data_IF_986754545951
#
_entry.id   IF_986754545951
#
_cell.length_a   1.000
_cell.length_b   1.000
_cell.length_c   1.000
_cell.angle_alpha   90.00
_cell.angle_beta   90.00
_cell.angle_gamma   90.00
#
_symmetry.space_group_name_H-M   'P 1'
#
loop_
_entity.id
_entity.type
_entity.pdbx_description
1 polymer ?
#
# COMPACT_ATOMS: atom_id res chain seq x y z
N UNK A 1 27.23 -51.58 -2.38
CA UNK A 1 26.34 -50.84 -3.70
C UNK A 1 24.93 -50.19 -2.81
N UNK A 2 25.23 -49.10 -3.24
CA UNK A 2 24.17 -48.43 -3.27
C UNK A 2 24.17 -46.84 -3.64
N UNK A 3 24.35 -46.83 -4.92
CA UNK A 3 24.81 -45.24 -6.04
C UNK A 3 23.05 -44.71 -5.71
N UNK A 4 22.94 -44.07 -5.09
CA UNK A 4 22.23 -43.12 -4.74
C UNK A 4 22.46 -41.84 -5.40
N UNK A 5 22.16 -41.58 -7.08
CA UNK A 5 22.28 -41.04 -7.77
C UNK A 5 21.94 -39.85 -7.57
N UNK A 6 22.19 -38.66 -6.79
CA UNK A 6 22.16 -37.25 -6.65
C UNK A 6 22.33 -36.92 -8.12
N UNK A 7 21.37 -36.67 -9.01
CA UNK A 7 21.18 -35.41 -10.21
C UNK A 7 21.51 -34.07 -9.62
N UNK A 8 22.85 -34.12 -9.81
CA UNK A 8 23.74 -32.84 -9.67
C UNK A 8 23.69 -32.62 -11.41
N UNK A 9 23.21 -31.57 -11.17
CA UNK A 9 23.07 -30.52 -12.50
C UNK A 9 24.59 -29.46 -13.39
N UNK A 10 24.83 -28.57 -12.20
CA UNK A 10 26.23 -27.98 -12.39
C UNK A 10 26.90 -27.71 -11.57
N UNK A 11 28.05 -27.11 -11.37
CA UNK A 11 28.96 -26.62 -10.70
C UNK A 11 29.07 -24.60 -11.03
N UNK A 12 29.64 -23.75 -10.11
CA UNK A 12 29.56 -22.46 -9.51
C UNK A 12 30.73 -21.87 -9.34
N UNK A 13 31.32 -21.05 -9.83
CA UNK A 13 32.63 -20.52 -9.08
C UNK A 13 32.53 -18.92 -9.27
N UNK A 14 33.08 -18.83 -7.95
CA UNK A 14 33.22 -16.77 -7.14
C UNK A 14 34.77 -16.22 -7.64
N UNK A 15 34.16 -15.52 -7.54
CA UNK A 15 35.48 -13.71 -7.58
C UNK A 15 35.37 -13.11 -6.17
N UNK A 16 36.75 -12.79 -5.56
CA UNK A 16 36.34 -12.01 -4.71
C UNK A 16 36.88 -10.60 -5.50
N UNK A 17 36.37 -9.22 -4.90
CA UNK A 17 36.37 -8.12 -5.58
C UNK A 17 37.37 -7.71 -4.96
N UNK A 18 37.73 -8.06 -3.45
CA UNK A 18 38.75 -7.38 -3.08
C UNK A 18 40.30 -7.80 -3.03
N UNK A 19 40.81 -8.65 -3.79
CA UNK A 19 41.91 -9.08 -4.08
C UNK A 19 42.38 -9.61 -5.00
N UNK A 20 43.17 -8.55 -6.03
CA UNK A 20 42.98 -8.53 -7.52
C UNK A 20 44.53 -9.62 -7.94
N UNK A 21 44.64 -9.97 -7.28
CA UNK A 21 46.03 -11.22 -7.36
C UNK A 21 46.11 -12.56 -7.06
N UNK A 22 44.84 -13.04 -6.51
CA UNK A 22 44.74 -14.44 -6.34
C UNK A 22 43.29 -15.00 -6.55
N UNK A 23 43.65 -15.59 -8.07
CA UNK A 23 42.22 -16.86 -8.45
C UNK A 23 42.04 -17.74 -7.84
N UNK A 24 41.23 -18.01 -6.66
CA UNK A 24 41.24 -19.22 -5.71
C UNK A 24 39.73 -19.52 -6.62
N UNK A 25 39.84 -20.35 -7.35
CA UNK A 25 38.42 -21.19 -7.82
C UNK A 25 37.76 -22.08 -6.73
N UNK A 26 37.02 -21.08 -6.33
CA UNK A 26 36.21 -21.86 -5.11
C UNK A 26 35.04 -22.25 -5.34
N UNK A 27 34.43 -24.22 -5.68
CA UNK A 27 33.17 -24.13 -5.78
C UNK A 27 32.18 -24.37 -5.17
N UNK A 28 31.22 -23.24 -4.96
CA UNK A 28 30.19 -22.26 -3.97
C UNK A 28 29.03 -22.78 -3.66
N UNK A 29 28.71 -23.66 -5.15
CA UNK A 29 27.18 -24.36 -4.94
C UNK A 29 26.76 -25.37 -6.09
N UNK A 30 26.07 -26.63 -5.58
CA UNK A 30 25.58 -27.64 -6.74
C UNK A 30 24.38 -26.95 -6.83
N UNK A 31 23.34 -26.63 -7.94
CA UNK A 31 22.09 -26.56 -8.14
C UNK A 31 21.63 -27.42 -8.58
N UNK A 32 19.91 -27.35 -8.25
CA UNK A 32 19.30 -28.51 -8.00
C UNK A 32 18.21 -28.17 -9.71
N UNK A 33 17.78 -28.81 -10.05
CA UNK A 33 16.29 -28.76 -10.90
C UNK A 33 15.51 -28.10 -10.37
N UNK A 34 14.76 -26.74 -10.37
CA UNK A 34 13.99 -25.78 -10.59
C UNK A 34 14.31 -24.63 -9.64
N UNK A 35 15.88 -24.64 -9.32
CA UNK A 35 16.79 -23.44 -8.90
C UNK A 35 17.00 -22.34 -10.04
N UNK A 36 17.40 -21.12 -9.42
CA UNK A 36 17.49 -20.28 -10.51
C UNK A 36 18.78 -19.40 -9.78
N UNK A 37 19.91 -18.95 -10.76
CA UNK A 37 20.71 -18.18 -10.55
C UNK A 37 20.72 -17.13 -11.52
N UNK A 38 21.61 -15.40 -11.36
CA UNK A 38 21.80 -14.94 -11.92
C UNK A 38 20.47 -13.53 -11.92
N UNK A 39 20.13 -13.35 -11.10
CA UNK A 39 18.49 -13.06 -11.05
C UNK A 39 19.29 -11.52 -11.66
N UNK A 40 18.50 -10.77 -12.06
CA UNK A 40 18.10 -9.12 -12.09
C UNK A 40 18.16 -8.42 -11.03
N UNK A 41 17.88 -9.22 -9.67
CA UNK A 41 17.76 -8.17 -8.02
C UNK A 41 18.92 -7.95 -7.75
N UNK A 42 19.19 -6.32 -7.53
CA UNK A 42 20.37 -5.58 -6.91
C UNK A 42 20.72 -6.20 -6.03
N UNK A 43 19.75 -6.76 -5.04
CA UNK A 43 20.35 -7.24 -3.93
C UNK A 43 21.46 -8.72 -3.51
N UNK A 44 20.80 -9.17 -5.11
CA UNK A 44 21.98 -10.61 -5.08
C UNK A 44 23.03 -10.47 -6.28
N UNK A 45 22.92 -9.20 -6.84
CA UNK A 45 23.84 -9.04 -7.75
C UNK A 45 25.31 -7.97 -6.96
N UNK A 46 25.82 -7.99 -5.64
CA UNK A 46 26.94 -8.20 -5.35
C UNK A 46 28.19 -9.01 -6.00
N UNK A 47 27.39 -10.02 -6.54
CA UNK A 47 28.90 -10.56 -7.01
C UNK A 47 28.37 -10.97 -8.62
N UNK A 48 29.23 -10.73 -9.46
CA UNK A 48 29.58 -11.31 -10.71
C UNK A 48 29.63 -12.58 -11.20
N UNK A 49 28.57 -13.34 -11.49
CA UNK A 49 28.59 -14.71 -11.95
C UNK A 49 30.03 -14.56 -13.19
N UNK A 50 31.23 -16.19 -12.96
CA UNK A 50 32.72 -15.96 -13.83
C UNK A 50 31.74 -16.91 -14.29
N UNK A 51 31.66 -18.19 -13.71
CA UNK A 51 31.82 -18.97 -14.91
C UNK A 51 30.30 -20.57 -14.31
N UNK A 52 29.65 -20.76 -14.90
CA UNK A 52 28.36 -22.12 -14.89
C UNK A 52 28.58 -23.15 -15.60
N UNK A 53 29.12 -24.50 -15.44
CA UNK A 53 29.47 -25.54 -15.99
C UNK A 53 28.18 -26.47 -15.66
N UNK A 54 27.99 -27.21 -16.88
CA UNK A 54 27.03 -28.53 -16.81
C UNK A 54 27.64 -30.04 -16.57
N UNK A 55 27.15 -30.87 -15.12
CA UNK A 55 27.76 -31.78 -14.85
C UNK A 55 27.06 -33.01 -16.03
N UNK A 56 25.80 -32.90 -15.96
CA UNK A 56 24.41 -33.29 -17.02
C UNK A 56 24.50 -32.40 -18.22
N UNK A 57 23.88 -33.73 -19.45
CA UNK A 57 23.17 -32.63 -20.67
C UNK A 57 21.94 -31.70 -19.71
N UNK A 58 21.47 -30.50 -19.77
CA UNK A 58 20.53 -30.00 -18.70
C UNK A 58 20.07 -28.67 -20.29
N UNK A 59 18.65 -28.65 -19.74
CA UNK A 59 17.70 -28.00 -20.43
C UNK A 59 17.56 -26.48 -19.08
N UNK A 60 18.03 -25.52 -19.79
CA UNK A 60 18.15 -24.36 -18.78
C UNK A 60 17.37 -23.07 -19.75
N UNK A 61 16.26 -22.60 -19.12
CA UNK A 61 15.17 -21.46 -19.65
C UNK A 61 15.90 -20.06 -19.26
N UNK A 62 16.04 -19.54 -20.32
CA UNK A 62 16.80 -18.00 -20.50
C UNK A 62 15.78 -17.10 -20.50
N UNK A 63 15.80 -16.04 -19.35
CA UNK A 63 15.74 -14.78 -20.20
C UNK A 63 16.13 -13.45 -20.16
N UNK A 64 15.88 -12.92 -21.38
CA UNK A 64 17.11 -12.14 -21.19
C UNK A 64 16.77 -10.42 -20.73
N UNK A 65 17.43 -9.98 -20.25
CA UNK A 65 17.43 -8.64 -19.52
C UNK A 65 16.53 -7.91 -19.62
N UNK A 66 16.95 -7.36 -21.06
CA UNK A 66 16.52 -6.55 -22.08
C UNK A 66 14.64 -6.74 -22.64
N UNK A 67 14.46 -8.56 -22.56
CA UNK A 67 12.95 -8.52 -22.51
C UNK A 67 12.21 -8.58 -21.27
N UNK A 68 12.94 -8.80 -20.12
CA UNK A 68 12.47 -9.19 -18.54
C UNK A 68 11.54 -7.29 -18.57
N UNK A 69 12.98 -6.90 -18.35
CA UNK A 69 12.80 -4.85 -18.14
C UNK A 69 11.24 -4.40 -19.13
N UNK A 70 11.59 -5.02 -20.25
CA UNK A 70 10.19 -4.58 -21.56
C UNK A 70 8.64 -4.76 -20.74
N UNK A 71 8.50 -6.32 -20.80
CA UNK A 71 7.40 -7.05 -20.08
C UNK A 71 7.57 -6.65 -18.48
N UNK A 72 8.09 -6.31 -18.14
CA UNK A 72 7.92 -5.46 -16.54
C UNK A 72 7.32 -4.49 -16.70
N UNK A 73 7.76 -3.32 -17.70
CA UNK A 73 7.19 -1.84 -17.92
C UNK A 73 6.31 -1.89 -18.44
N UNK A 74 5.67 -3.02 -19.61
CA UNK A 74 4.33 -3.09 -19.99
C UNK A 74 3.39 -3.89 -19.12
N UNK A 75 3.58 -4.42 -17.96
CA UNK A 75 2.95 -5.04 -17.30
C UNK A 75 2.44 -3.92 -15.97
N UNK A 76 3.28 -3.41 -15.81
CA UNK A 76 3.47 -2.02 -14.77
C UNK A 76 2.56 -1.07 -15.39
N UNK A 77 3.11 -0.81 -16.64
CA UNK A 77 1.72 0.35 -17.77
C UNK A 77 0.22 -0.19 -17.85
N UNK A 78 0.26 -1.46 -17.78
CA UNK A 78 -1.08 -2.08 -17.95
C UNK A 78 -1.97 -2.06 -16.40
N UNK A 79 -1.12 -2.60 -15.70
CA UNK A 79 -1.94 -2.18 -13.89
C UNK A 79 -2.24 -1.25 -13.71
N UNK A 80 -1.37 0.28 -14.13
CA UNK A 80 -2.18 1.24 -14.06
C UNK A 80 -2.79 1.87 -14.73
N UNK A 81 -2.99 1.59 -15.88
CA UNK A 81 -4.38 1.89 -17.07
C UNK A 81 -5.64 1.43 -16.25
N UNK A 82 -5.23 -0.35 -15.96
CA UNK A 82 -6.56 -1.01 -15.40
C UNK A 82 -6.88 0.40 -14.14
N UNK A 83 -6.30 0.18 -12.90
CA UNK A 83 -6.37 1.22 -11.89
C UNK A 83 -6.56 2.47 -12.24
N UNK A 84 -6.46 3.02 -13.12
CA UNK A 84 -6.81 4.16 -13.56
C UNK A 84 -7.95 4.32 -14.28
N UNK A 85 -8.55 3.71 -14.81
CA UNK A 85 -10.06 3.21 -15.70
C UNK A 85 -10.78 2.73 -14.14
N UNK A 86 -10.42 2.06 -13.39
CA UNK A 86 -11.40 1.99 -12.21
C UNK A 86 -11.64 3.24 -11.38
N UNK A 87 -10.69 3.60 -10.88
CA UNK A 87 -10.92 5.28 -10.08
C UNK A 87 -11.77 5.97 -11.17
N UNK A 88 -11.90 6.00 -12.25
CA UNK A 88 -12.67 6.86 -12.87
C UNK A 88 -13.83 6.93 -13.22
N UNK A 89 -14.00 5.60 -12.96
CA UNK A 89 -16.10 5.17 -12.42
C UNK A 89 -16.72 5.57 -10.89
N UNK A 90 -15.65 5.90 -10.17
CA UNK A 90 -15.67 6.25 -9.24
C UNK A 90 -16.43 7.69 -8.38
N UNK A 91 -17.83 8.21 -8.10
CA UNK A 91 -18.40 9.40 -8.03
C UNK A 91 -17.43 10.62 -7.29
N UNK A 92 -16.13 10.40 -6.45
CA UNK A 92 -15.49 10.65 -5.62
C UNK A 92 -14.58 11.41 -6.80
N UNK A 93 -13.80 10.25 -7.42
CA UNK A 93 -12.82 11.33 -8.81
C UNK A 93 -13.71 11.82 -10.13
N UNK A 94 -14.83 11.98 -9.95
CA UNK A 94 -15.35 12.60 -11.25
C UNK A 94 -14.54 13.54 -12.08
N UNK A 95 -14.35 14.46 -11.20
CA UNK A 95 -13.42 15.61 -11.56
C UNK A 95 -12.36 15.61 -11.76
N UNK A 96 -11.19 14.29 -11.34
CA UNK A 96 -9.91 14.06 -11.53
C UNK A 96 -10.06 13.94 -13.23
N UNK A 97 -8.95 15.15 -13.85
CA UNK A 97 -8.31 14.42 -15.20
C UNK A 97 -7.97 13.17 -15.26
N UNK A 98 -7.87 12.41 -16.60
CA UNK A 98 -7.20 10.74 -16.72
C UNK A 98 -5.61 11.48 -16.27
N UNK A 99 -4.85 12.07 -16.99
CA UNK A 99 -3.58 11.90 -15.89
C UNK A 99 -3.85 12.10 -14.81
N UNK A 100 -4.18 13.11 -14.22
CA UNK A 100 -4.22 13.39 -12.36
C UNK A 100 -4.25 11.35 -11.64
N UNK A 101 -5.76 10.92 -12.17
CA UNK A 101 -5.69 9.37 -11.70
C UNK A 101 -4.94 9.26 -12.64
N UNK A 102 -4.46 9.04 -13.52
CA UNK A 102 -3.01 8.13 -13.72
C UNK A 102 -2.02 8.09 -12.54
N UNK A 103 -1.69 9.10 -12.16
CA UNK A 103 -0.25 9.70 -11.70
C UNK A 103 -0.85 9.27 -10.21
N UNK A 104 -2.39 9.34 -10.17
CA UNK A 104 -2.46 8.55 -8.39
C UNK A 104 -3.10 7.50 -8.63
N UNK A 105 -3.23 6.76 -9.43
CA UNK A 105 -3.05 4.86 -9.60
C UNK A 105 -1.97 4.39 -9.17
N UNK A 106 -0.70 4.74 -9.16
CA UNK A 106 0.37 4.30 -8.26
C UNK A 106 0.82 4.20 -7.01
N UNK A 107 -0.16 4.99 -6.27
CA UNK A 107 -0.69 5.05 -4.75
C UNK A 107 -1.63 3.81 -4.82
N UNK A 108 -2.42 3.46 -5.36
CA UNK A 108 -3.21 2.08 -5.17
C UNK A 108 -2.79 0.49 -5.30
N UNK A 109 -3.33 -0.05 -4.03
CA UNK A 109 -2.60 -0.93 -4.16
C UNK A 109 -4.01 -1.91 -3.47
N UNK A 110 -4.26 -3.04 -4.82
CA UNK A 110 -5.58 -4.08 -4.66
C UNK A 110 -4.95 -4.86 -3.23
N UNK A 111 -6.10 -5.24 -2.37
CA UNK A 111 -5.90 -6.22 -0.79
C UNK A 111 -7.30 -7.22 -1.36
N UNK A 112 -6.92 -8.30 -1.12
CA UNK A 112 -8.05 -9.59 -1.10
C UNK A 112 -8.06 -9.87 0.54
N UNK A 113 -9.56 -9.80 1.27
CA UNK A 113 -9.55 -10.26 2.30
C UNK A 113 -10.67 -10.90 2.82
N UNK A 114 -10.55 -11.60 3.25
CA UNK A 114 -11.62 -13.22 3.31
C UNK A 114 -12.75 -12.56 4.32
N UNK A 115 -13.71 -13.22 4.25
CA UNK A 115 -15.27 -12.38 4.58
C UNK A 115 -15.03 -13.13 6.09
N UNK A 116 -15.52 -12.05 6.73
CA UNK A 116 -15.55 -12.29 8.52
C UNK A 116 -14.59 -11.48 9.13
N UNK A 117 -13.44 -11.01 7.91
CA UNK A 117 -12.58 -10.07 8.36
C UNK A 117 -12.48 -9.02 8.99
N UNK A 118 -12.36 -7.84 10.14
CA UNK A 118 -12.21 -6.84 10.54
C UNK A 118 -11.43 -5.76 9.22
N UNK A 119 -11.91 -5.12 8.44
CA UNK A 119 -11.27 -4.09 7.87
C UNK A 119 -10.87 -2.75 8.60
N UNK A 120 -11.43 -2.53 9.65
CA UNK A 120 -11.17 -1.05 9.79
C UNK A 120 -12.36 -0.88 11.78
N UNK A 121 -11.24 -0.62 12.67
CA UNK A 121 -11.35 -1.10 14.43
C UNK A 121 -12.26 0.77 14.63
N UNK A 122 -13.40 0.56 15.64
CA UNK A 122 -13.51 1.61 16.57
C UNK A 122 -11.87 2.25 16.91
N UNK A 123 -11.73 3.72 16.83
CA UNK A 123 -10.56 4.20 17.61
C UNK A 123 -9.26 4.29 16.70
N UNK A 124 -9.27 3.27 15.80
CA UNK A 124 -7.81 3.26 14.99
C UNK A 124 -7.74 3.86 14.49
N UNK A 125 -6.50 4.53 14.47
CA UNK A 125 -6.21 5.61 13.62
C UNK A 125 -6.54 5.45 12.10
N UNK A 126 -6.88 6.45 11.52
CA UNK A 126 -6.90 6.28 9.76
C UNK A 126 -5.64 6.76 9.30
N UNK A 127 -5.14 5.46 8.86
CA UNK A 127 -3.68 5.54 7.68
C UNK A 127 -4.43 5.85 6.58
N UNK A 128 -5.18 4.76 6.38
CA UNK A 128 -5.87 4.09 4.88
C UNK A 128 -6.81 4.79 4.21
N UNK A 129 -7.19 4.96 3.29
CA UNK A 129 -8.41 5.08 2.39
C UNK A 129 -8.73 3.74 1.79
N UNK A 130 -9.81 3.33 1.38
CA UNK A 130 -10.24 2.11 0.91
C UNK A 130 -11.47 2.30 0.33
N UNK A 131 -11.53 1.56 -0.93
CA UNK A 131 -12.46 1.52 -2.05
C UNK A 131 -13.01 0.28 -2.21
N UNK A 132 -13.93 -0.54 -2.29
CA UNK A 132 -14.51 -1.77 -2.57
C UNK A 132 -14.63 -1.74 -3.94
N UNK A 133 -13.62 -2.63 -4.24
CA UNK A 133 -13.76 -3.36 -5.93
C UNK A 133 -14.50 -4.27 -5.97
N UNK A 134 -14.50 -5.38 -5.20
CA UNK A 134 -15.34 -6.71 -5.34
C UNK A 134 -16.27 -7.06 -3.64
N UNK A 135 -17.48 -7.53 -3.65
CA UNK A 135 -17.77 -8.11 -2.32
C UNK A 135 -18.76 -6.91 -1.65
N UNK A 136 -19.15 -7.09 -0.44
CA UNK A 136 -19.32 -6.55 0.70
C UNK A 136 -18.62 -6.29 1.73
N UNK A 137 -19.49 -4.98 2.54
CA UNK A 137 -19.06 -5.09 3.95
C UNK A 137 -20.39 -4.36 4.76
N UNK A 138 -20.32 -4.88 6.33
CA UNK A 138 -21.23 -4.32 7.17
C UNK A 138 -20.55 -3.21 8.12
N UNK A 139 -21.05 -2.17 8.14
CA UNK A 139 -20.94 -0.96 8.47
C UNK A 139 -21.47 -1.28 9.99
N UNK A 140 -20.32 -0.65 10.79
CA UNK A 140 -20.84 -0.59 12.69
C UNK A 140 -20.68 1.05 13.05
N UNK A 141 -21.34 1.29 13.97
CA UNK A 141 -21.06 2.46 14.80
C UNK A 141 -21.20 1.97 15.91
N UNK A 142 -20.83 2.80 16.71
CA UNK A 142 -20.34 3.13 18.06
C UNK A 142 -21.28 3.72 18.80
N UNK A 143 -22.37 3.15 19.61
CA UNK A 143 -23.18 4.05 20.34
C UNK A 143 -22.85 4.14 22.13
N UNK A 144 -22.82 5.29 23.06
CA UNK A 144 -22.59 5.28 24.22
C UNK A 144 -24.14 5.88 24.84
N UNK A 145 -24.81 4.71 25.05
CA UNK A 145 -25.76 4.86 26.25
C UNK A 145 -25.45 5.00 27.44
N UNK A 146 -26.01 5.74 28.00
CA UNK A 146 -26.28 6.34 29.74
C UNK A 146 -27.15 5.95 29.89
N UNK A 147 -27.46 5.03 31.42
CA UNK A 147 -28.29 4.91 32.04
C UNK A 147 -27.50 4.70 33.16
N UNK A 148 -28.79 5.30 33.99
CA UNK A 148 -28.39 5.14 35.77
C UNK A 148 -26.50 5.88 36.06
N UNK A 149 -26.12 6.79 35.49
CA UNK A 149 -24.74 7.27 35.38
C UNK A 149 -23.80 6.37 35.06
N UNK A 150 -23.92 5.55 34.29
CA UNK A 150 -22.91 4.19 33.45
C UNK A 150 -23.35 4.04 32.38
N UNK A 151 -22.05 4.63 31.61
CA UNK A 151 -21.84 4.45 30.17
C UNK A 151 -21.54 2.93 29.69
N UNK A 152 -22.51 2.54 29.03
CA UNK A 152 -22.02 1.50 28.43
C UNK A 152 -22.29 2.07 26.60
N UNK A 153 -21.11 1.14 26.02
CA UNK A 153 -21.14 1.31 24.57
C UNK A 153 -21.80 -0.27 23.66
N UNK A 154 -22.05 0.49 22.83
CA UNK A 154 -23.06 -0.29 22.20
C UNK A 154 -22.33 -0.46 20.62
N UNK A 155 -22.18 -1.74 19.60
CA UNK A 155 -22.19 -1.53 18.59
C UNK A 155 -23.12 -2.05 17.82
N UNK A 156 -23.70 -0.85 16.80
CA UNK A 156 -25.01 -0.96 16.04
C UNK A 156 -24.50 -1.15 14.85
N UNK A 157 -25.25 -1.88 13.69
CA UNK A 157 -25.02 -1.80 12.58
C UNK A 157 -25.56 -0.85 11.74
N UNK A 158 -25.39 -0.25 11.34
CA UNK A 158 -25.39 1.42 10.43
C UNK A 158 -25.98 0.75 8.55
N UNK A 159 -25.14 -0.01 8.32
CA UNK A 159 -25.84 -0.36 6.69
C UNK A 159 -24.63 -1.06 6.04
N UNK A 160 -24.55 -1.42 4.92
CA UNK A 160 -23.69 -2.34 4.50
C UNK A 160 -22.94 -1.30 3.03
N UNK A 161 -21.59 -1.68 2.79
CA UNK A 161 -21.28 -1.32 1.30
C UNK A 161 -20.94 -1.92 0.53
N UNK A 162 -21.39 -1.69 -0.90
CA UNK A 162 -20.66 -2.20 -1.87
C UNK A 162 -20.01 -1.61 -3.02
N UNK A 163 -19.63 -2.48 -4.00
CA UNK A 163 -18.74 -1.97 -4.98
C UNK A 163 -18.96 -0.87 -5.66
N UNK A 164 -17.93 0.07 -5.32
CA UNK A 164 -17.91 1.89 -5.70
C UNK A 164 -17.86 2.35 -4.33
N UNK A 165 -18.41 1.80 -3.17
CA UNK A 165 -18.64 2.25 -2.34
C UNK A 165 -17.08 2.95 -1.58
N UNK A 166 -16.92 3.72 -0.68
CA UNK A 166 -15.15 3.90 0.25
C UNK A 166 -15.77 4.23 1.38
N UNK A 167 -14.81 4.34 2.27
CA UNK A 167 -14.48 4.81 3.19
C UNK A 167 -12.86 4.70 4.22
N UNK A 168 -12.87 5.35 5.16
CA UNK A 168 -11.87 6.68 5.73
C UNK A 168 -11.50 7.60 4.86
N UNK A 169 -12.28 8.08 4.23
CA UNK A 169 -11.59 9.36 3.14
C UNK A 169 -11.51 10.15 3.83
N UNK A 170 -12.31 10.77 5.37
CA UNK A 170 -11.98 11.51 6.20
C UNK A 170 -10.34 12.06 6.73
N UNK A 171 -9.77 10.95 6.64
CA UNK A 171 -8.11 10.99 6.85
C UNK A 171 -7.42 11.86 5.83
N UNK A 172 -8.24 11.81 4.52
CA UNK A 172 -7.76 12.52 3.73
C UNK A 172 -8.13 13.81 4.00
N UNK A 173 -9.48 14.17 4.04
CA UNK A 173 -9.81 15.70 3.87
C UNK A 173 -9.31 16.31 5.50
N UNK A 174 -9.62 16.05 6.98
CA UNK A 174 -9.88 16.86 7.78
C UNK A 174 -8.27 16.98 8.26
N UNK A 175 -7.41 15.99 8.02
CA UNK A 175 -5.69 15.92 8.00
C UNK A 175 -5.21 17.24 7.48
N UNK A 176 -5.99 17.32 6.07
CA UNK A 176 -5.33 19.18 5.36
C UNK A 176 -6.85 20.00 5.93
N UNK A 177 -6.53 20.30 6.74
CA UNK A 177 -7.08 22.21 7.08
C UNK A 177 -7.37 23.07 6.07
N UNK A 178 -6.84 22.43 4.81
CA UNK A 178 -6.49 23.32 3.51
C UNK A 178 -6.76 22.58 2.38
N UNK A 179 -7.61 21.43 2.34
CA UNK A 179 -8.05 21.19 1.06
C UNK A 179 -9.40 21.84 0.71
N UNK A 180 -8.93 23.13 -0.19
CA UNK A 180 -9.63 23.22 -0.67
C UNK A 180 -10.36 22.86 -2.22
N UNK A 181 -10.23 21.28 -2.01
CA UNK A 181 -11.28 21.04 -3.32
C UNK A 181 -12.05 21.39 -3.92
N UNK A 182 -12.07 22.31 -4.90
CA UNK A 182 -12.90 23.27 -5.85
C UNK A 182 -14.20 22.96 -6.19
N UNK A 183 -14.71 21.35 -5.95
CA UNK A 183 -15.50 20.72 -6.74
C UNK A 183 -16.36 19.73 -5.73
N UNK A 184 -16.81 19.94 -4.45
CA UNK A 184 -17.59 19.02 -3.69
C UNK A 184 -18.01 19.93 -2.80
N UNK A 185 -19.56 20.45 -3.20
CA UNK A 185 -20.07 21.17 -2.27
C UNK A 185 -20.30 21.21 -1.16
N UNK A 186 -20.21 19.97 -0.30
CA UNK A 186 -20.43 19.53 0.90
C UNK A 186 -19.48 19.67 1.74
N UNK A 187 -18.53 20.61 1.50
CA UNK A 187 -16.98 20.84 1.80
C UNK A 187 -17.15 22.19 3.08
N UNK A 188 -18.22 23.05 2.54
CA UNK A 188 -18.56 24.34 3.32
C UNK A 188 -19.11 23.71 4.80
N UNK A 189 -19.69 23.01 5.21
CA UNK A 189 -20.31 23.02 6.46
C UNK A 189 -19.12 22.52 7.71
N UNK A 190 -17.86 21.89 7.69
CA UNK A 190 -17.41 21.32 8.01
C UNK A 190 -15.84 21.99 8.67
N UNK A 191 -15.75 23.06 8.44
CA UNK A 191 -14.46 23.79 8.57
C UNK A 191 -14.81 24.86 9.77
N UNK A 192 -15.07 24.55 10.70
CA UNK A 192 -15.07 25.98 11.78
C UNK A 192 -13.45 25.82 12.71
N UNK A 193 -12.48 24.76 12.43
CA UNK A 193 -11.52 24.69 13.47
C UNK A 193 -10.77 23.98 12.73
N UNK A 194 -9.35 23.88 11.90
CA UNK A 194 -8.46 23.17 11.46
C UNK A 194 -7.88 22.42 12.49
N UNK A 195 -7.60 20.74 12.47
CA UNK A 195 -6.72 20.41 13.63
C UNK A 195 -5.58 20.14 13.43
N UNK A 196 -4.60 20.36 14.24
CA UNK A 196 -3.28 20.26 14.47
C UNK A 196 -2.28 19.20 13.78
N UNK A 197 -1.47 19.73 12.83
CA UNK A 197 -0.74 18.41 12.51
C UNK A 197 -0.75 17.18 13.49
N UNK A 198 -0.79 16.93 13.99
CA UNK A 198 -0.15 15.92 15.40
C UNK A 198 -1.23 14.84 15.90
N UNK A 199 -2.44 15.56 16.14
CA UNK A 199 -3.40 14.32 16.34
C UNK A 199 -3.87 13.42 15.55
N UNK A 200 -4.00 12.08 15.63
CA UNK A 200 -4.29 10.74 14.75
C UNK A 200 -5.61 11.19 14.86
N UNK A 201 -6.95 11.07 13.35
CA UNK A 201 -7.74 11.27 13.39
C UNK A 201 -8.08 9.52 13.66
N UNK A 202 -9.50 9.36 14.51
CA UNK A 202 -9.74 8.24 14.76
C UNK A 202 -10.88 7.38 14.06
N UNK A 203 -11.12 5.85 13.67
CA UNK A 203 -12.32 6.01 12.92
C UNK A 203 -13.21 6.09 14.26
N UNK A 204 -14.49 6.35 13.91
CA UNK A 204 -15.76 6.10 14.42
C UNK A 204 -16.73 4.92 14.10
N UNK A 205 -16.00 4.14 12.95
CA UNK A 205 -16.51 3.15 12.42
C UNK A 205 -16.02 1.71 12.32
N UNK A 206 -16.47 0.96 12.92
CA UNK A 206 -16.06 -0.72 12.21
C UNK A 206 -16.74 -1.35 11.39
N UNK A 207 -15.46 -1.80 10.23
CA UNK A 207 -15.86 -1.80 9.44
C UNK A 207 -15.92 -3.83 8.58
N UNK A 208 -16.54 -4.49 8.47
CA UNK A 208 -16.26 -6.29 8.51
C UNK A 208 -16.89 -6.80 7.00
N UNK A 209 -15.73 -7.15 6.63
CA UNK A 209 -15.55 -8.19 5.36
C UNK A 209 -16.90 -9.18 5.16
N UNK A 210 -18.13 -9.22 4.08
CA UNK A 210 -19.03 -10.48 4.51
C UNK A 210 -19.46 -10.86 3.31
N UNK A 211 -20.15 -12.16 2.68
CA UNK A 211 -20.40 -12.96 1.84
C UNK A 211 -21.34 -13.00 1.46
N UNK A 212 -22.71 -12.22 1.35
CA UNK A 212 -23.79 -11.55 1.00
C UNK A 212 -24.88 -11.59 1.64
N UNK A 213 -25.43 -11.87 2.89
CA UNK A 213 -26.59 -11.43 3.39
C UNK A 213 -25.95 -11.04 5.13
N UNK A 214 -26.88 -9.55 5.43
CA UNK A 214 -26.98 -9.45 7.01
C UNK A 214 -26.98 -10.17 7.43
N UNK A 215 -25.81 -10.72 9.06
CA UNK A 215 -26.64 -11.52 10.01
C UNK A 215 -26.87 -10.18 10.43
N UNK A 216 -28.03 -10.31 10.80
CA UNK A 216 -28.96 -9.34 11.86
C UNK A 216 -28.17 -8.94 13.29
N UNK A 217 -27.30 -7.76 13.99
CA UNK A 217 -26.89 -7.95 14.93
C UNK A 217 -27.97 -7.71 15.99
N UNK A 218 -27.97 -8.95 16.34
CA UNK A 218 -29.15 -8.99 17.59
C UNK A 218 -28.49 -9.55 19.17
N UNK A 219 -27.98 -8.56 19.90
CA UNK A 219 -27.25 -8.88 20.95
C UNK A 219 -26.14 -9.49 20.69
N UNK A 220 -24.71 -9.04 20.84
CA UNK A 220 -23.28 -9.10 21.30
C UNK A 220 -23.51 -9.72 22.92
N UNK A 221 -24.27 -11.08 23.10
CA UNK A 221 -23.69 -10.96 24.58
C UNK A 221 -23.02 -11.96 24.34
N UNK A 222 -22.01 -11.81 25.41
CA UNK A 222 -20.66 -12.79 25.87
C UNK A 222 -21.59 -14.20 26.29
N UNK A 223 -21.19 -14.98 26.11
CA UNK A 223 -21.21 -16.79 26.33
C UNK A 223 -21.48 -17.10 24.65
N UNK A 224 -20.87 -18.02 23.87
CA UNK A 224 -20.12 -19.24 24.61
C UNK A 224 -18.74 -19.30 24.03
N UNK A 225 -18.15 -20.02 24.71
CA UNK A 225 -16.81 -20.90 24.35
C UNK A 225 -17.30 -22.40 25.05
N UNK A 226 -18.66 -23.14 24.25
CA UNK A 226 -18.95 -24.31 24.38
C UNK A 226 -19.87 -24.74 23.91
N UNK A 227 -19.57 -24.63 22.45
CA UNK A 227 -20.02 -25.64 21.13
C UNK A 227 -19.14 -26.08 19.66
N UNK A 228 -17.79 -27.07 20.27
CA UNK A 228 -17.06 -27.72 19.09
C UNK A 228 -17.51 -28.87 19.74
N UNK A 229 -18.67 -29.34 19.49
CA UNK A 229 -18.48 -31.18 19.50
C UNK A 229 -20.55 -31.55 19.31
N UNK A 230 -21.20 -31.24 17.95
CA UNK A 230 -22.05 -32.08 17.97
C UNK A 230 -22.34 -32.45 16.12
N UNK A 231 -21.87 -32.92 15.20
CA UNK A 231 -22.84 -33.47 14.09
C UNK A 231 -21.32 -34.50 13.33
N UNK A 232 -20.90 -35.60 13.89
CA UNK A 232 -20.20 -36.49 13.38
C UNK A 232 -21.02 -37.89 13.82
N UNK A 233 -21.96 -38.51 13.84
CA UNK A 233 -22.51 -39.69 13.36
C UNK A 233 -23.86 -39.78 12.58
N UNK A 234 -23.82 -41.02 11.90
CA UNK A 234 -24.77 -41.30 11.06
C UNK A 234 -25.03 -40.71 10.07
N UNK A 235 -25.02 -41.37 8.55
CA UNK A 235 -25.20 -42.46 8.61
C UNK A 235 -24.26 -43.54 7.36
N UNK A 236 -24.00 -44.68 7.92
CA UNK A 236 -23.33 -45.04 7.19
C UNK A 236 -24.63 -46.42 6.09
N UNK A 237 -24.42 -47.16 5.62
CA UNK A 237 -25.64 -48.33 4.35
C UNK A 237 -26.09 -47.12 3.21
N UNK A 238 -26.11 -47.00 2.15
CA UNK A 238 -26.26 -48.21 1.25
C UNK A 238 -25.50 -48.38 -0.04
N UNK A 239 -25.18 -49.64 -0.46
CA UNK A 239 -24.05 -50.16 -1.65
C UNK A 239 -25.14 -50.36 -2.76
N UNK A 240 -25.48 -49.60 -3.83
CA UNK A 240 -25.73 -49.97 -5.25
C UNK A 240 -24.91 -48.88 -6.13
N UNK A 241 -23.89 -49.45 -6.81
CA UNK A 241 -23.47 -48.99 -8.23
C UNK A 241 -24.25 -50.20 -9.00
N UNK A 242 -24.43 -49.65 -10.65
CA UNK A 242 -23.02 -48.71 -11.54
C UNK A 242 -24.18 -48.15 -12.04
N UNK A 243 -23.91 -46.56 -12.79
CA UNK A 243 -22.71 -47.07 -13.99
C UNK A 243 -21.89 -45.76 -14.62
N UNK A 244 -20.79 -45.72 -15.22
CA UNK A 244 -20.07 -45.21 -15.93
C UNK A 244 -21.04 -43.86 -16.62
N UNK A 245 -20.67 -42.27 -16.12
CA UNK A 245 -20.61 -40.89 -17.11
C UNK A 245 -20.32 -39.98 -15.62
N UNK A 246 -19.14 -40.50 -15.59
CA UNK A 246 -17.89 -38.96 -14.83
C UNK A 246 -17.56 -38.28 -16.18
N UNK A 247 -18.69 -37.17 -16.87
CA UNK A 247 -18.22 -35.92 -17.45
C UNK A 247 -16.98 -35.39 -16.95
N UNK A 248 -15.74 -36.19 -17.89
CA UNK A 248 -14.38 -35.07 -17.30
C UNK A 248 -14.69 -33.67 -17.68
N UNK A 249 -15.05 -33.23 -16.26
CA UNK A 249 -15.24 -31.30 -16.53
C UNK A 249 -13.66 -31.19 -16.81
N UNK A 250 -13.99 -30.09 -17.86
CA UNK A 250 -12.39 -29.77 -18.36
C UNK A 250 -12.10 -28.95 -16.90
N UNK A 251 -10.41 -28.85 -17.66
CA UNK A 251 -9.68 -28.00 -16.47
C UNK A 251 -9.84 -26.66 -16.31
N UNK A 252 -11.05 -25.93 -17.30
CA UNK A 252 -11.32 -24.55 -17.68
C UNK A 252 -12.42 -24.58 -16.35
N UNK A 253 -13.19 -25.87 -16.46
CA UNK A 253 -14.47 -25.79 -15.86
C UNK A 253 -14.00 -25.45 -14.35
N UNK A 254 -12.65 -26.21 -13.80
CA UNK A 254 -12.52 -26.70 -12.80
C UNK A 254 -11.67 -25.06 -12.06
N UNK A 255 -11.63 -24.79 -12.90
CA UNK A 255 -10.71 -23.87 -12.38
C UNK A 255 -10.97 -22.53 -12.45
N UNK A 256 -12.54 -22.32 -13.35
CA UNK A 256 -14.02 -21.85 -13.03
C UNK A 256 -14.37 -21.49 -11.92
N UNK A 257 -15.26 -22.82 -11.28
CA UNK A 257 -15.67 -23.18 -10.23
C UNK A 257 -14.82 -22.77 -8.71
N UNK A 258 -13.21 -23.25 -8.97
CA UNK A 258 -12.51 -22.99 -8.04
C UNK A 258 -12.21 -21.21 -8.05
N UNK A 259 -12.94 -20.82 -9.11
CA UNK A 259 -12.31 -18.84 -9.04
C UNK A 259 -13.55 -18.34 -8.59
N UNK A 260 -15.17 -19.16 -8.69
CA UNK A 260 -15.95 -18.45 -8.60
C UNK A 260 -16.17 -18.54 -6.75
N UNK A 261 -15.63 -20.17 -6.14
CA UNK A 261 -15.64 -20.56 -4.60
C UNK A 261 -14.74 -19.58 -4.09
N UNK A 262 -13.64 -18.85 -4.52
CA UNK A 262 -11.86 -17.95 -4.40
C UNK A 262 -13.02 -16.54 -3.87
N UNK A 263 -14.01 -16.05 -5.20
CA UNK A 263 -14.63 -14.94 -5.08
C UNK A 263 -15.55 -14.58 -3.80
N UNK A 264 -16.40 -15.94 -4.12
CA UNK A 264 -17.34 -15.93 -3.15
C UNK A 264 -17.12 -15.89 -1.70
N UNK A 265 -15.76 -16.21 -0.67
CA UNK A 265 -15.28 -16.24 0.08
C UNK A 265 -14.65 -14.34 0.31
N UNK A 266 -14.00 -14.06 -0.48
CA UNK A 266 -13.29 -12.80 0.01
C UNK A 266 -13.57 -11.72 -0.93
N UNK A 267 -12.85 -10.34 -0.35
CA UNK A 267 -13.80 -9.35 -1.04
C UNK A 267 -12.79 -8.74 -1.80
N UNK A 268 -12.23 -8.17 -2.36
CA UNK A 268 -11.21 -6.91 -2.82
C UNK A 268 -11.34 -5.31 -2.76
N UNK A 269 -10.52 -4.55 -2.57
CA UNK A 269 -10.15 -3.67 -1.79
C UNK A 269 -9.17 -2.88 -2.68
N UNK A 270 -9.37 -1.56 -3.15
CA UNK A 270 -8.36 -1.01 -3.85
C UNK A 270 -8.01 0.36 -2.24
N UNK A 271 -6.94 0.55 -1.65
CA UNK A 271 -6.21 0.95 -1.16
C UNK A 271 -5.42 1.45 -1.22
N UNK A 272 -5.53 2.59 -0.35
CA UNK A 272 -4.86 3.80 -0.56
C UNK A 272 -3.85 4.67 0.94
N UNK A 273 -2.85 4.47 0.70
CA UNK A 273 -2.24 4.95 1.70
C UNK A 273 -2.40 6.35 2.37
N UNK A 274 -2.54 6.78 3.38
CA UNK A 274 -2.94 8.28 3.77
C UNK A 274 -1.86 9.15 3.25
N UNK A 275 -0.49 8.60 3.99
CA UNK A 275 0.98 9.47 3.69
C UNK A 275 1.24 9.60 1.72
N UNK A 276 0.95 8.37 1.18
CA UNK A 276 1.27 8.38 -0.32
C UNK A 276 0.21 9.56 -0.76
N UNK A 277 -1.00 9.08 -0.26
CA UNK A 277 -2.12 10.13 -1.10
C UNK A 277 -2.22 11.75 -0.69
N UNK A 278 -1.55 12.09 0.61
CA UNK A 278 -1.15 13.64 0.69
C UNK A 278 -0.09 13.94 0.13
N UNK A 279 0.99 13.43 -0.22
CA UNK A 279 1.76 14.05 -0.97
C UNK A 279 1.54 13.77 -2.47
N UNK A 280 1.06 13.08 -2.58
CA UNK A 280 0.14 13.17 -4.41
C UNK A 280 -0.77 14.52 -4.47
N UNK A 281 -1.90 14.50 -3.37
CA UNK A 281 -3.12 15.74 -3.36
C UNK A 281 -1.89 16.75 -3.50
N UNK A 282 -0.84 16.95 -2.30
CA UNK A 282 -0.27 18.52 -2.25
C UNK A 282 -0.16 18.62 -3.53
N UNK A 283 1.50 17.77 -4.15
CA UNK A 283 2.06 17.81 -5.61
C UNK A 283 0.89 18.34 -6.69
N UNK A 284 -0.16 17.54 -6.84
CA UNK A 284 -1.35 18.38 -7.78
C UNK A 284 -2.08 19.48 -7.81
N UNK A 285 -2.43 19.67 -5.78
CA UNK A 285 -2.89 21.12 -5.69
C UNK A 285 -1.59 21.85 -6.08
N UNK A 286 -0.04 22.11 -5.58
CA UNK A 286 0.61 23.05 -6.32
C UNK A 286 0.56 23.21 -7.69
N UNK A 287 0.74 22.11 -8.35
CA UNK A 287 0.94 22.23 -9.78
C UNK A 287 -0.55 22.90 -10.62
N UNK A 288 -1.73 22.38 -9.99
CA UNK A 288 -2.84 23.41 -10.51
C UNK A 288 -2.80 24.37 -10.24
N UNK A 289 -2.00 25.38 -9.36
CA UNK A 289 -1.61 26.63 -9.00
C UNK A 289 -1.52 27.47 -10.37
N UNK A 290 -0.36 26.05 -10.99
CA UNK A 290 0.31 27.11 -11.83
C UNK A 290 -0.04 26.22 -13.53
N UNK A 291 -1.53 25.55 -13.14
CA UNK A 291 -1.41 24.81 -15.35
C UNK A 291 -2.35 26.42 -15.46
N UNK A 292 -2.99 27.13 -14.99
CA UNK A 292 -3.61 28.56 -15.12
C UNK A 292 -3.08 29.63 -15.64
N UNK A 293 -1.56 29.51 -15.35
CA UNK A 293 -0.56 30.62 -15.51
C UNK A 293 -0.08 30.63 -17.06
N UNK A 294 0.00 31.35 -18.04
CA UNK A 294 0.68 31.68 -18.98
C UNK A 294 2.14 31.12 -18.50
N UNK A 295 3.16 31.21 -19.97
CA UNK A 295 4.62 30.46 -19.91
C UNK A 295 4.91 31.93 -19.63
N UNK A 296 4.63 32.71 -19.49
CA UNK A 296 5.47 34.25 -19.23
C UNK A 296 4.50 34.69 -17.57
N UNK A 297 3.89 34.35 -17.36
CA UNK A 297 3.61 34.43 -15.42
C UNK A 297 4.36 33.23 -14.52
N UNK A 298 4.42 32.07 -15.18
CA UNK A 298 5.41 30.94 -14.85
C UNK A 298 7.00 31.08 -14.61
N UNK A 299 7.35 31.97 -15.80
CA UNK A 299 8.22 32.04 -15.97
C UNK A 299 8.74 33.61 -14.70
N UNK A 300 7.44 34.52 -14.59
CA UNK A 300 7.61 35.70 -13.43
C UNK A 300 8.24 34.84 -12.16
N UNK A 301 6.76 33.85 -12.06
CA UNK A 301 6.90 33.16 -10.72
C UNK A 301 7.96 32.48 -10.29
N UNK A 302 8.95 31.73 -11.21
CA UNK A 302 10.28 31.49 -10.96
C UNK A 302 11.30 32.55 -10.94
N UNK A 303 11.22 34.00 -11.62
CA UNK A 303 12.08 34.83 -11.20
C UNK A 303 12.02 35.45 -9.63
N UNK A 304 10.69 35.37 -9.20
CA UNK A 304 10.33 35.93 -7.95
C UNK A 304 10.86 34.89 -6.91
N UNK A 305 10.44 33.44 -7.08
CA UNK A 305 10.97 32.52 -5.97
C UNK A 305 12.86 32.41 -5.87
N UNK A 306 13.35 32.98 -7.21
CA UNK A 306 14.70 32.92 -6.86
C UNK A 306 15.49 34.52 -6.25
N UNK A 307 15.05 35.06 -7.13
CA UNK A 307 15.10 35.91 -6.25
C UNK A 307 14.33 36.35 -4.08
N UNK A 308 13.64 35.61 -4.22
CA UNK A 308 13.67 35.46 -2.94
C UNK A 308 14.57 34.55 -1.96
N UNK A 309 14.92 33.51 -3.32
CA UNK A 309 16.12 32.49 -2.58
C UNK A 309 17.63 33.30 -2.61
N UNK A 310 17.90 34.60 -3.39
CA UNK A 310 19.00 34.95 -3.29
C UNK A 310 18.44 35.94 -2.01
N UNK A 311 17.77 36.62 -1.61
CA UNK A 311 17.57 37.73 -0.59
C UNK A 311 17.57 36.96 0.99
N UNK A 312 17.21 35.62 0.87
CA UNK A 312 17.30 34.98 1.76
C UNK A 312 19.12 34.40 2.24
N UNK A 313 19.40 34.25 1.50
CA UNK A 313 20.92 33.74 1.13
C UNK A 313 21.74 35.24 1.59
N UNK A 314 21.32 36.39 1.09
CA UNK A 314 21.89 37.82 1.73
C UNK A 314 21.49 38.15 2.93
N UNK A 315 20.36 37.73 3.52
CA UNK A 315 19.78 37.95 4.98
C UNK A 315 20.65 37.27 5.85
N UNK A 316 20.77 35.80 5.30
CA UNK A 316 21.90 34.45 6.05
C UNK A 316 23.08 35.13 6.38
N UNK A 317 23.43 36.14 5.44
CA UNK A 317 25.17 36.22 5.53
C UNK A 317 25.30 37.50 6.19
N UNK A 318 24.14 38.45 5.85
CA UNK A 318 24.65 39.39 6.80
C UNK A 318 23.78 39.09 8.34
N UNK A 319 23.02 38.11 8.62
CA UNK A 319 23.06 38.08 10.28
C UNK A 319 23.96 37.09 11.03
N UNK A 320 24.58 36.10 9.60
CA UNK A 320 25.86 35.84 10.44
C UNK A 320 27.18 36.78 10.39
N UNK A 321 26.86 37.70 9.48
CA UNK A 321 28.14 38.73 10.06
C UNK A 321 28.02 39.37 11.29
N UNK A 322 26.54 39.62 11.49
CA UNK A 322 25.98 40.91 12.59
C UNK A 322 26.67 39.92 14.25
N UNK A 323 26.23 38.14 13.91
CA UNK A 323 26.51 37.46 14.79
C UNK A 323 27.95 37.06 15.65
N UNK A 324 28.64 36.89 14.21
CA UNK A 324 29.99 37.21 14.61
C UNK A 324 30.53 38.02 15.25
N UNK A 325 30.18 39.39 14.75
CA UNK A 325 30.64 40.44 15.55
C UNK A 325 30.36 40.91 16.89
N UNK A 326 28.84 40.72 17.06
CA UNK A 326 28.02 40.36 18.79
C UNK A 326 29.22 39.08 19.59
N UNK A 327 29.28 38.21 19.36
CA UNK A 327 30.02 36.97 20.13
C UNK A 327 31.21 36.91 19.49
N UNK A 328 31.99 37.36 18.77
CA UNK A 328 33.22 38.15 19.00
C UNK A 328 34.12 36.54 18.43
N UNK A 329 33.38 35.27 18.12
CA UNK A 329 33.33 34.08 17.29
C UNK A 329 33.28 34.33 15.84
N UNK A 330 34.85 34.31 15.15
CA UNK A 330 34.42 34.11 13.60
C UNK A 330 33.60 32.96 12.96
N UNK A 331 33.58 31.92 13.51
CA UNK A 331 33.06 30.29 13.12
C UNK A 331 31.42 30.57 13.27
N UNK A 332 30.92 31.18 14.05
CA UNK A 332 29.77 31.07 14.40
C UNK A 332 28.35 31.47 13.47
N UNK A 333 27.46 30.93 12.85
CA UNK A 333 26.22 31.19 12.23
C UNK A 333 24.81 31.05 12.83
N UNK A 334 24.18 31.55 11.95
CA UNK A 334 22.39 31.02 12.93
C UNK A 334 22.07 29.65 12.70
N UNK A 335 22.50 28.69 11.70
CA UNK A 335 22.17 27.30 12.64
C UNK A 335 22.86 26.93 13.52
N UNK A 336 24.07 27.30 13.39
CA UNK A 336 24.79 26.86 15.13
C UNK A 336 24.19 27.58 15.85
N UNK A 337 23.90 28.54 16.16
CA UNK A 337 23.61 29.45 17.34
C UNK A 337 21.84 28.54 17.77
N UNK A 338 20.97 27.72 16.45
CA UNK A 338 19.98 27.59 16.49
C UNK A 338 19.96 26.26 16.88
N UNK A 339 21.26 25.53 16.57
CA UNK A 339 22.03 24.01 16.72
C UNK A 339 22.10 24.18 18.97
N UNK A 340 22.90 25.02 19.16
CA UNK A 340 23.17 25.48 20.46
C UNK A 340 22.00 25.49 21.55
N UNK A 341 21.41 26.49 20.92
CA UNK A 341 20.12 26.67 21.80
C UNK A 341 18.58 25.57 21.73
N UNK A 342 18.66 24.84 20.61
CA UNK A 342 18.19 23.44 20.44
C UNK A 342 18.80 22.54 21.53
N UNK A 343 20.08 22.61 21.92
CA UNK A 343 20.66 21.82 23.02
C UNK A 343 20.64 22.18 24.09
N UNK A 344 19.95 23.19 24.88
CA UNK A 344 20.18 23.78 25.92
C UNK A 344 18.59 24.10 26.56
N UNK A 345 17.41 23.58 25.72
CA UNK A 345 16.48 23.55 25.81
C UNK A 345 15.47 22.09 27.01
N UNK A 346 17.10 21.68 27.72
CA UNK A 346 16.84 20.64 29.20
C UNK A 346 17.60 21.24 29.73
N UNK A 347 17.62 22.12 30.70
CA UNK A 347 17.79 21.97 31.88
C UNK A 347 17.07 23.74 32.57
N UNK A 348 15.93 22.73 32.86
CA UNK A 348 15.35 23.75 34.20
C UNK A 348 14.73 22.69 35.00
#
# INVERSE_FOLDING_TARGET
MNNAGTNRAYEYYRRNSNNANSFKRENVRIKQIGDYFNTFSTIDNNYLLDLVTTTTPSYLLEIEKGNYEKFKKMIEEKEKQEKTAFLKTLSIFKTFSYDSLFNFSECVEYRTIPCGQTILNFNQPLDEFYIIKRGKCNVYRRLFLERDGQVKTAKIYVGQFGPGDYFGERGIIEYHGFLHIKNIEIIDQFFSNPIADKDPILSELCVVAVKDKCEPSIYDTELDQQEINYTNKSNANDSTTPDFLKQTISIEEKKFQQKKIREEKTIELAVIALNKARLKFQNTIEYSKFEKLSQDELYCKYLESSEEKNWNKLKEHLNNGRLKEILNDPTITVSKLDEMKGKERWKI
#
